data_IF_418768040850
#
_entry.id   IF_418768040850
#
_cell.length_a   1.000
_cell.length_b   1.000
_cell.length_c   1.000
_cell.angle_alpha   90.00
_cell.angle_beta   90.00
_cell.angle_gamma   90.00
#
_symmetry.space_group_name_H-M   'P 1'
#
loop_
_entity.id
_entity.type
_entity.pdbx_description
1 polymer ?
#
# COMPACT_ATOMS: atom_id res chain seq x y z
N UNK A 1 6.19 -22.17 -78.56
CA UNK A 1 4.99 -22.33 -77.66
C UNK A 1 5.58 -22.05 -76.14
N UNK A 2 4.84 -20.74 -75.46
CA UNK A 2 5.71 -20.04 -74.66
C UNK A 2 5.60 -21.27 -73.29
N UNK A 3 6.62 -21.02 -72.16
CA UNK A 3 6.33 -21.06 -70.66
C UNK A 3 6.98 -20.58 -70.03
N UNK A 4 6.71 -19.51 -69.90
CA UNK A 4 7.66 -18.47 -68.41
C UNK A 4 7.15 -19.40 -66.86
N UNK A 5 7.96 -19.70 -66.45
CA UNK A 5 7.63 -20.34 -65.10
C UNK A 5 7.71 -18.80 -63.99
N UNK A 6 6.92 -18.23 -63.38
CA UNK A 6 6.38 -17.06 -62.86
C UNK A 6 6.85 -17.70 -61.26
N UNK A 7 8.02 -17.40 -60.98
CA UNK A 7 8.79 -17.76 -59.37
C UNK A 7 8.24 -16.51 -58.65
N UNK A 8 6.77 -16.85 -57.76
CA UNK A 8 6.03 -16.16 -56.63
C UNK A 8 7.45 -16.09 -55.58
N UNK A 9 7.95 -15.20 -55.69
CA UNK A 9 8.79 -14.80 -54.45
C UNK A 9 7.89 -14.01 -53.07
N UNK A 10 7.15 -14.85 -52.40
CA UNK A 10 6.67 -14.77 -50.96
C UNK A 10 7.61 -13.52 -50.06
N UNK A 11 7.45 -12.49 -50.01
CA UNK A 11 8.30 -11.57 -49.08
C UNK A 11 7.17 -11.79 -48.38
N UNK A 12 7.79 -12.54 -47.14
CA UNK A 12 7.29 -12.65 -45.67
C UNK A 12 7.74 -11.21 -45.00
N UNK A 13 6.60 -10.08 -44.69
CA UNK A 13 6.84 -9.18 -43.85
C UNK A 13 6.87 -9.50 -42.52
N UNK A 14 8.24 -9.53 -42.20
CA UNK A 14 8.28 -9.50 -40.83
C UNK A 14 8.21 -8.28 -40.22
N UNK A 15 6.60 -8.11 -39.40
CA UNK A 15 6.33 -6.61 -39.16
C UNK A 15 7.43 -7.07 -37.62
N UNK A 16 7.82 -5.93 -37.36
CA UNK A 16 8.17 -5.77 -35.83
C UNK A 16 6.79 -5.99 -34.60
N UNK A 17 7.25 -7.46 -33.98
CA UNK A 17 6.64 -7.19 -32.91
C UNK A 17 7.34 -5.84 -31.74
N UNK A 18 6.44 -5.36 -31.76
CA UNK A 18 6.42 -4.38 -30.71
C UNK A 18 5.91 -5.03 -29.32
N UNK A 19 7.00 -5.96 -28.45
CA UNK A 19 6.72 -6.52 -27.66
C UNK A 19 6.40 -5.36 -26.04
N UNK A 20 5.50 -4.80 -26.06
CA UNK A 20 5.56 -3.89 -24.71
C UNK A 20 5.86 -4.79 -23.58
N UNK A 21 6.63 -4.53 -23.27
CA UNK A 21 7.27 -4.69 -22.08
C UNK A 21 6.28 -4.31 -20.88
N UNK A 22 5.60 -5.42 -20.10
CA UNK A 22 4.66 -5.36 -18.96
C UNK A 22 5.66 -4.84 -17.86
N UNK A 23 4.80 -3.81 -17.02
CA UNK A 23 4.90 -3.15 -15.92
C UNK A 23 4.26 -3.72 -15.09
N UNK A 24 5.37 -4.10 -13.32
CA UNK A 24 4.57 -4.17 -12.18
C UNK A 24 3.93 -3.00 -11.65
N UNK A 25 2.77 -3.55 -11.02
CA UNK A 25 2.08 -2.52 -10.65
C UNK A 25 1.99 -2.60 -9.05
N UNK A 26 2.39 -1.41 -8.07
CA UNK A 26 2.55 -1.71 -6.85
C UNK A 26 1.65 -0.74 -6.12
N UNK A 27 0.91 -1.25 -4.98
CA UNK A 27 0.09 -0.46 -4.07
C UNK A 27 0.62 -0.33 -2.97
N UNK A 28 0.95 0.74 -2.48
CA UNK A 28 1.85 1.51 -1.28
C UNK A 28 0.84 2.10 -0.34
N UNK A 29 0.47 1.25 0.58
CA UNK A 29 -0.41 1.67 2.12
C UNK A 29 0.35 2.12 2.92
N UNK A 30 -0.51 3.22 3.56
CA UNK A 30 -0.06 3.75 4.56
C UNK A 30 -1.42 3.81 5.82
N UNK A 31 -1.42 3.28 6.72
CA UNK A 31 -1.94 3.88 7.82
C UNK A 31 -1.93 4.12 8.83
N UNK A 32 -2.63 5.70 8.74
CA UNK A 32 -2.51 6.84 9.45
C UNK A 32 -3.85 6.59 10.60
N UNK A 33 -3.05 7.44 11.81
CA UNK A 33 -4.46 7.90 12.58
C UNK A 33 -4.03 9.35 13.48
N UNK A 34 -4.92 10.00 13.26
CA UNK A 34 -4.84 11.69 13.15
C UNK A 34 -3.83 12.28 12.62
N UNK A 35 -3.38 11.67 11.62
CA UNK A 35 -2.37 12.29 10.79
C UNK A 35 -0.93 11.77 10.95
N UNK A 36 -0.92 11.11 12.00
CA UNK A 36 0.41 10.14 12.28
C UNK A 36 0.34 8.59 12.07
N UNK A 37 1.07 7.90 11.98
CA UNK A 37 1.33 6.36 11.49
C UNK A 37 0.90 5.66 12.27
N UNK A 38 -0.40 4.47 12.34
CA UNK A 38 -0.83 4.01 12.99
C UNK A 38 0.17 3.33 13.74
N UNK A 39 -0.47 3.55 15.53
CA UNK A 39 0.72 2.63 16.30
C UNK A 39 0.00 1.50 16.72
N UNK A 40 -0.34 0.06 17.48
CA UNK A 40 -0.84 -1.12 17.90
C UNK A 40 -0.28 -0.59 19.22
N UNK A 41 -0.85 -1.53 20.78
CA UNK A 41 -0.58 -1.46 21.91
C UNK A 41 -0.59 0.41 22.05
N UNK A 42 -0.87 1.11 22.07
CA UNK A 42 -0.93 2.27 22.69
C UNK A 42 -2.11 3.13 21.97
N UNK A 43 -2.46 3.78 23.41
CA UNK A 43 -4.38 4.29 23.71
C UNK A 43 -3.88 5.85 22.61
N UNK A 44 -4.68 6.28 22.20
CA UNK A 44 -5.02 6.92 21.15
C UNK A 44 -6.14 8.08 21.18
N UNK A 45 -6.72 9.09 21.05
CA UNK A 45 -7.76 9.54 21.44
C UNK A 45 -8.48 9.44 19.40
N UNK A 46 -9.60 8.89 19.32
CA UNK A 46 -10.38 8.86 18.51
C UNK A 46 -12.33 9.29 18.74
N UNK A 47 -12.17 10.79 18.21
CA UNK A 47 -12.99 11.35 18.43
C UNK A 47 -13.65 11.61 19.54
N UNK A 48 -12.81 11.92 20.55
CA UNK A 48 -12.95 11.96 22.40
C UNK A 48 -13.08 10.76 23.09
N UNK A 49 -12.77 9.58 22.51
CA UNK A 49 -12.67 7.74 23.24
C UNK A 49 -11.25 7.83 23.04
N UNK A 50 -10.41 7.28 23.94
CA UNK A 50 -9.30 7.10 24.15
C UNK A 50 -8.87 5.18 23.70
N UNK A 51 -8.72 4.93 22.35
CA UNK A 51 -9.22 3.90 21.84
C UNK A 51 -7.41 3.45 22.00
N UNK A 52 -7.04 1.59 22.15
CA UNK A 52 -5.81 1.06 21.53
C UNK A 52 -6.52 -0.35 20.92
N UNK A 53 -5.55 -0.33 20.10
CA UNK A 53 -5.60 -1.48 18.47
C UNK A 53 -4.61 -2.53 19.10
N UNK A 54 -5.75 -3.81 18.65
CA UNK A 54 -4.80 -4.68 18.85
C UNK A 54 -4.76 -5.28 17.33
N UNK A 55 -5.96 -5.56 16.65
CA UNK A 55 -6.35 -6.09 15.20
C UNK A 55 -6.70 -4.83 14.28
N UNK A 56 -5.89 -4.88 12.98
CA UNK A 56 -6.80 -4.34 11.50
C UNK A 56 -6.16 -5.24 10.38
N UNK A 57 -7.43 -6.30 10.29
CA UNK A 57 -6.76 -6.72 8.74
C UNK A 57 -7.98 -6.67 7.89
N UNK A 58 -7.49 -6.50 6.38
CA UNK A 58 -9.29 -6.44 5.70
C UNK A 58 -8.51 -6.95 4.80
N UNK A 59 -9.30 -7.81 3.28
CA UNK A 59 -9.50 -8.06 2.40
C UNK A 59 -9.30 -6.94 1.38
N UNK A 60 -8.56 -6.70 0.24
CA UNK A 60 -8.59 -6.38 -0.95
C UNK A 60 -8.77 -6.86 -2.06
N UNK A 61 -10.06 -6.97 -3.13
CA UNK A 61 -9.95 -7.77 -4.08
C UNK A 61 -10.77 -6.75 -5.40
N UNK A 62 -11.09 -7.59 -6.34
CA UNK A 62 -11.36 -6.72 -7.28
C UNK A 62 -11.23 -5.67 -8.02
N UNK A 63 -9.95 -5.73 -8.29
CA UNK A 63 -9.35 -4.64 -8.76
C UNK A 63 -9.34 -4.25 -10.12
N UNK A 64 -9.38 -3.02 -10.45
CA UNK A 64 -9.61 -2.29 -12.23
C UNK A 64 -9.10 -1.11 -12.42
N UNK A 65 -7.59 -1.38 -12.97
CA UNK A 65 -7.19 0.27 -13.61
C UNK A 65 -7.86 0.65 -14.52
N UNK A 66 -7.87 1.71 -14.96
CA UNK A 66 -8.29 2.96 -15.74
C UNK A 66 -6.57 3.06 -16.24
N UNK A 67 -6.54 2.93 -17.49
CA UNK A 67 -4.86 3.46 -18.04
C UNK A 67 -4.62 3.52 -19.21
N UNK A 68 -3.91 4.86 -19.62
CA UNK A 68 -3.62 4.70 -21.26
C UNK A 68 -4.51 4.95 -22.28
N UNK A 69 -5.15 6.27 -21.45
CA UNK A 69 -6.31 6.88 -22.99
C UNK A 69 -7.87 6.05 -22.22
N UNK A 70 -7.44 5.77 -20.92
CA UNK A 70 -9.00 5.74 -20.42
C UNK A 70 -9.37 4.03 -20.53
N UNK A 71 -8.38 3.19 -20.63
CA UNK A 71 -8.69 1.67 -20.83
C UNK A 71 -8.79 1.31 -19.68
N UNK A 72 -9.86 -0.12 -19.48
CA UNK A 72 -9.92 -0.65 -18.67
C UNK A 72 -9.60 -2.04 -18.17
N UNK A 73 -8.28 -2.29 -17.34
CA UNK A 73 -8.30 -3.56 -17.17
C UNK A 73 -8.53 -4.36 -15.62
N UNK A 74 -9.25 -5.12 -15.41
CA UNK A 74 -8.96 -5.82 -14.69
C UNK A 74 -8.46 -7.15 -14.11
N UNK A 75 -7.69 -6.62 -13.06
CA UNK A 75 -6.62 -8.06 -12.15
C UNK A 75 -6.78 -8.62 -11.68
N UNK A 76 -7.59 -9.85 -12.81
CA UNK A 76 -7.95 -11.21 -12.76
C UNK A 76 -6.97 -11.87 -11.31
N UNK A 77 -7.67 -12.63 -10.17
CA UNK A 77 -7.04 -13.39 -9.11
C UNK A 77 -5.75 -12.50 -8.12
N UNK A 78 -6.03 -11.60 -8.41
CA UNK A 78 -5.05 -10.83 -7.47
C UNK A 78 -6.42 -10.40 -6.24
N UNK A 79 -5.70 -10.99 -4.85
CA UNK A 79 -6.46 -10.54 -3.98
C UNK A 79 -5.28 -10.16 -2.46
N UNK A 80 -5.49 -9.49 -1.84
CA UNK A 80 -4.56 -9.00 -0.71
C UNK A 80 -5.57 -8.87 0.34
N UNK A 81 -4.45 -9.72 1.79
CA UNK A 81 -4.98 -9.90 3.39
C UNK A 81 -4.24 -8.52 3.37
N UNK A 82 -4.85 -7.39 4.03
CA UNK A 82 -3.65 -6.02 4.40
C UNK A 82 -3.49 -6.43 6.05
N UNK A 83 -2.51 -6.13 6.37
CA UNK A 83 -2.35 -5.96 8.17
C UNK A 83 -1.86 -4.30 8.25
N UNK A 84 -2.77 -4.02 8.92
CA UNK A 84 -2.38 -2.52 9.29
C UNK A 84 -1.02 -2.02 10.16
N UNK A 85 -0.87 -3.52 11.10
CA UNK A 85 0.41 -3.23 12.01
C UNK A 85 1.67 -3.98 11.27
N UNK A 86 1.92 -3.99 9.99
CA UNK A 86 3.06 -3.65 8.98
C UNK A 86 3.37 -1.84 9.39
N UNK A 87 1.99 -1.43 9.17
CA UNK A 87 2.12 0.26 9.15
C UNK A 87 2.61 0.57 7.31
N UNK A 88 3.47 1.24 7.10
CA UNK A 88 3.50 1.39 5.82
C UNK A 88 4.10 -0.24 4.78
N UNK A 89 3.41 -0.62 4.07
CA UNK A 89 3.22 -1.81 2.80
C UNK A 89 3.40 -1.88 1.61
N UNK A 90 4.02 -2.67 1.05
CA UNK A 90 4.22 -2.73 -0.54
C UNK A 90 3.36 -3.92 -1.06
N UNK A 91 2.34 -3.23 -1.89
CA UNK A 91 1.51 -4.71 -2.21
C UNK A 91 2.12 -4.63 -3.76
N UNK A 92 2.48 -6.12 -4.46
CA UNK A 92 2.15 -6.25 -5.52
C UNK A 92 0.72 -6.69 -5.83
N UNK A 93 0.40 -6.19 -7.13
CA UNK A 93 -0.51 -6.55 -8.28
C UNK A 93 -0.17 -7.63 -9.03
N UNK A 94 1.13 -7.78 -9.56
CA UNK A 94 1.46 -7.95 -11.01
C UNK A 94 1.95 -7.89 -11.64
N UNK A 95 1.83 -8.02 -13.05
CA UNK A 95 3.23 -7.43 -14.01
C UNK A 95 1.46 -7.45 -15.43
N UNK A 96 1.60 -6.33 -15.58
CA UNK A 96 0.54 -5.90 -16.55
C UNK A 96 1.37 -4.87 -17.86
N UNK A 97 0.66 -5.19 -18.88
CA UNK A 97 0.82 -4.22 -20.06
C UNK A 97 -0.38 -2.58 -19.73
N UNK A 98 0.39 -2.08 -18.69
CA UNK A 98 0.12 -0.90 -18.02
C UNK A 98 1.24 0.19 -18.18
N UNK A 99 1.07 1.69 -18.50
CA UNK A 99 2.15 2.37 -18.92
C UNK A 99 1.99 3.38 -17.91
N UNK A 100 0.29 4.02 -17.98
CA UNK A 100 0.16 4.92 -17.47
C UNK A 100 -1.53 5.07 -16.42
N UNK A 101 -1.12 5.06 -15.41
CA UNK A 101 -2.40 4.60 -14.67
C UNK A 101 -3.25 6.10 -13.51
N UNK A 102 -4.52 6.10 -14.69
CA UNK A 102 -5.43 7.42 -14.27
C UNK A 102 -6.16 7.15 -13.39
N UNK A 103 -6.95 5.62 -13.00
CA UNK A 103 -7.60 5.53 -11.81
C UNK A 103 -6.90 3.81 -11.51
N UNK A 104 -7.75 3.54 -10.20
CA UNK A 104 -7.83 2.53 -9.65
C UNK A 104 -9.00 2.38 -9.01
N UNK A 105 -10.08 1.05 -8.81
CA UNK A 105 -10.84 0.83 -8.60
C UNK A 105 -10.58 -0.72 -7.96
N UNK A 106 -11.07 -0.43 -6.67
CA UNK A 106 -11.06 -2.07 -5.92
C UNK A 106 -12.25 -1.60 -4.70
N UNK A 107 -12.10 -3.18 -4.17
CA UNK A 107 -13.89 -3.75 -3.26
C UNK A 107 -12.93 -3.78 -1.68
N UNK A 108 -13.48 -4.07 -0.89
CA UNK A 108 -13.41 -4.65 0.39
C UNK A 108 -13.65 -5.90 0.42
N UNK A 109 -12.65 -7.11 0.75
CA UNK A 109 -13.83 -8.00 0.86
C UNK A 109 -13.23 -9.32 -0.25
N UNK A 110 -14.34 -9.73 -0.05
CA UNK A 110 -13.88 -11.51 -1.19
C UNK A 110 -14.76 -11.20 -2.10
N UNK A 111 -15.03 -11.52 -2.99
CA UNK A 111 -15.75 -11.82 -4.20
C UNK A 111 -16.87 -12.77 -4.08
N UNK A 112 -17.83 -12.74 -4.45
CA UNK A 112 -19.32 -14.10 -4.11
C UNK A 112 -18.37 -15.34 -4.44
N UNK A 113 -18.00 -15.41 -5.76
CA UNK A 113 -17.41 -16.27 -6.55
C UNK A 113 -16.29 -17.51 -5.33
N UNK A 114 -15.79 -16.58 -4.89
CA UNK A 114 -14.98 -16.86 -3.95
C UNK A 114 -15.19 -17.15 -2.64
N UNK A 115 -15.84 -16.19 -2.22
CA UNK A 115 -15.98 -16.25 -0.43
C UNK A 115 -16.47 -17.42 0.33
N UNK A 116 -17.06 -18.46 -0.35
CA UNK A 116 -17.75 -19.55 -0.07
C UNK A 116 -16.96 -20.59 -0.17
N UNK A 117 -15.86 -20.50 -1.39
CA UNK A 117 -15.28 -21.89 -1.32
C UNK A 117 -13.67 -22.13 -0.10
N UNK A 118 -13.79 -23.60 0.00
CA UNK A 118 -12.54 -23.85 0.87
C UNK A 118 -11.38 -23.64 0.76
N UNK A 119 -11.27 -22.94 2.03
CA UNK A 119 -10.02 -22.02 2.12
C UNK A 119 -8.87 -22.84 1.96
N UNK A 120 -9.05 -24.28 2.10
CA UNK A 120 -7.65 -25.01 2.20
C UNK A 120 -7.50 -25.73 1.03
N UNK A 121 -8.02 -25.64 0.08
CA UNK A 121 -7.63 -25.81 -1.66
C UNK A 121 -6.15 -24.56 -1.56
N UNK A 122 -6.60 -23.54 -1.30
CA UNK A 122 -5.39 -22.33 -1.31
C UNK A 122 -4.03 -22.99 -0.62
N UNK A 123 -2.37 -22.82 -1.41
CA UNK A 123 -1.58 -23.24 -0.60
C UNK A 123 -1.18 -22.05 0.55
N UNK A 124 -0.02 -22.59 1.03
CA UNK A 124 0.47 -21.83 2.15
C UNK A 124 1.13 -20.61 1.65
N UNK A 125 0.31 -19.39 2.29
CA UNK A 125 0.61 -17.99 1.91
C UNK A 125 0.44 -17.43 1.01
N UNK A 126 -1.13 -18.30 0.44
CA UNK A 126 -1.82 -17.65 -0.42
C UNK A 126 -3.02 -16.91 0.25
N UNK A 127 -3.46 -15.43 0.20
CA UNK A 127 -4.33 -14.73 1.19
C UNK A 127 -5.65 -15.43 1.53
N UNK A 128 -5.80 -16.25 0.56
CA UNK A 128 -7.06 -16.41 0.74
C UNK A 128 -7.28 -17.83 1.55
N UNK A 129 -5.79 -18.63 1.81
CA UNK A 129 -5.49 -19.98 2.45
C UNK A 129 -6.13 -19.48 3.61
N UNK A 130 -5.87 -20.96 4.95
CA UNK A 130 -6.24 -20.67 6.31
C UNK A 130 -5.04 -19.55 6.81
N UNK A 131 -5.73 -18.57 7.53
CA UNK A 131 -4.89 -17.74 8.11
C UNK A 131 -5.03 -17.92 9.81
N UNK A 132 -3.72 -17.05 10.17
CA UNK A 132 -4.14 -17.10 11.90
C UNK A 132 -3.37 -15.98 12.48
N UNK A 133 -3.92 -14.62 12.22
CA UNK A 133 -5.46 -15.59 12.94
C UNK A 133 -6.51 -15.55 12.01
N UNK A 134 -7.67 -16.26 12.30
CA UNK A 134 -7.75 -17.09 11.26
C UNK A 134 -9.09 -15.45 10.90
N UNK A 135 -9.57 -15.68 9.34
CA UNK A 135 -9.99 -14.55 8.52
C UNK A 135 -11.06 -15.41 7.81
N UNK A 136 -11.64 -16.63 8.10
CA UNK A 136 -12.84 -16.94 7.68
C UNK A 136 -13.76 -17.46 8.39
N UNK A 137 -14.87 -17.25 8.73
CA UNK A 137 -15.81 -17.74 9.68
C UNK A 137 -16.66 -18.64 9.75
N UNK A 138 -16.77 -19.37 8.23
CA UNK A 138 -17.66 -20.57 7.76
C UNK A 138 -18.01 -20.37 6.61
N UNK A 139 -18.74 -21.77 6.29
CA UNK A 139 -19.31 -21.74 4.67
C UNK A 139 -20.53 -21.10 4.42
N UNK A 140 -20.90 -20.61 5.33
CA UNK A 140 -22.35 -19.89 5.15
C UNK A 140 -21.92 -18.33 5.37
N UNK A 141 -21.36 -17.67 5.88
CA UNK A 141 -20.79 -16.43 5.91
C UNK A 141 -19.11 -15.90 5.07
N UNK A 142 -18.49 -16.88 4.79
CA UNK A 142 -17.61 -16.67 4.01
C UNK A 142 -16.36 -16.55 5.16
N UNK A 143 -15.06 -15.64 4.48
CA UNK A 143 -14.48 -14.57 4.90
C UNK A 143 -14.77 -13.43 5.86
N UNK A 144 -13.86 -12.63 6.82
CA UNK A 144 -14.36 -11.43 7.12
C UNK A 144 -13.82 -10.97 6.39
N UNK A 145 -14.31 -9.67 5.51
CA UNK A 145 -14.08 -9.11 5.05
C UNK A 145 -12.80 -7.89 5.23
N UNK A 146 -13.26 -7.46 7.07
CA UNK A 146 -12.54 -6.89 7.31
C UNK A 146 -12.39 -7.25 9.26
N UNK A 147 -11.56 -7.14 10.31
CA UNK A 147 -11.27 -7.55 11.55
C UNK A 147 -10.75 -6.58 11.94
N UNK A 148 -11.32 -5.57 12.98
CA UNK A 148 -11.11 -4.46 13.71
C UNK A 148 -11.03 -5.06 14.90
N UNK A 149 -10.15 -5.09 15.97
CA UNK A 149 -10.10 -5.46 17.23
C UNK A 149 -9.30 -4.39 18.25
N UNK A 150 -9.83 -4.61 19.74
CA UNK A 150 -9.22 -3.59 20.34
C UNK A 150 -9.89 -3.11 21.70
N UNK A 151 -9.62 -2.34 22.24
CA UNK A 151 -9.77 -1.74 23.81
C UNK A 151 -10.41 -0.17 23.44
N UNK A 152 -11.32 0.04 24.24
CA UNK A 152 -11.79 1.47 24.41
C UNK A 152 -11.56 1.99 26.11
N UNK A 153 -12.03 2.95 26.27
CA UNK A 153 -12.22 3.83 27.65
C UNK A 153 -12.40 2.59 29.00
N UNK A 154 -11.74 2.39 29.90
CA UNK A 154 -12.11 1.89 31.05
C UNK A 154 -11.30 0.30 30.83
N UNK A 155 -11.20 -0.23 29.70
CA UNK A 155 -10.60 -1.51 29.36
C UNK A 155 -11.71 -2.14 28.32
N UNK A 156 -12.82 -1.43 28.32
CA UNK A 156 -14.26 -2.46 27.48
C UNK A 156 -13.28 -2.58 25.98
N UNK A 157 -13.47 -3.99 25.69
CA UNK A 157 -13.56 -4.55 24.54
C UNK A 157 -14.00 -4.42 23.42
N UNK A 158 -13.33 -4.10 22.21
CA UNK A 158 -14.00 -4.14 21.04
C UNK A 158 -13.45 -4.85 19.64
N UNK A 159 -14.90 -5.50 18.71
CA UNK A 159 -14.00 -6.27 18.09
C UNK A 159 -15.42 -6.25 16.89
N UNK A 160 -15.20 -6.23 15.53
CA UNK A 160 -16.20 -5.95 14.65
C UNK A 160 -15.37 -6.96 13.33
N UNK A 161 -16.22 -7.65 12.68
CA UNK A 161 -15.91 -8.87 11.59
C UNK A 161 -16.66 -8.68 10.74
N UNK A 162 -16.56 -7.83 9.94
CA UNK A 162 -17.44 -7.30 8.97
C UNK A 162 -17.51 -8.47 7.85
N UNK A 163 -18.52 -8.84 7.85
CA UNK A 163 -18.92 -10.18 6.64
C UNK A 163 -20.15 -9.56 5.91
N UNK A 164 -20.07 -10.69 4.38
CA UNK A 164 -21.28 -10.77 4.15
C UNK A 164 -21.33 -9.79 2.82
N UNK A 165 -21.82 -11.00 0.97
CA UNK A 165 -21.66 -10.81 0.24
C UNK A 165 -22.29 -9.28 -0.39
N UNK A 166 -23.61 -8.50 0.68
CA UNK A 166 -24.55 -7.64 0.19
C UNK A 166 -23.45 -5.99 0.82
N UNK A 167 -22.31 -6.33 1.65
CA UNK A 167 -21.46 -5.41 2.05
C UNK A 167 -20.15 -5.63 0.87
N UNK A 168 -20.24 -5.94 -0.03
CA UNK A 168 -19.14 -6.47 -0.85
C UNK A 168 -19.27 -5.16 -2.38
N UNK A 169 -18.57 -3.64 -1.73
CA UNK A 169 -18.72 -2.53 -2.68
C UNK A 169 -17.60 -2.49 -3.32
N UNK A 170 -17.60 -1.58 -4.46
CA UNK A 170 -16.27 -1.22 -5.17
C UNK A 170 -16.17 0.64 -5.07
N UNK A 171 -15.16 1.00 -4.81
CA UNK A 171 -14.36 2.08 -4.60
C UNK A 171 -13.20 2.37 -5.69
N UNK A 172 -13.44 3.99 -5.87
CA UNK A 172 -12.48 3.99 -7.13
C UNK A 172 -11.45 5.54 -6.76
N UNK A 173 -10.44 5.33 -7.00
CA UNK A 173 -9.64 6.87 -6.81
C UNK A 173 -8.54 6.89 -8.08
N UNK A 174 -8.76 8.24 -8.01
CA UNK A 174 -7.78 8.79 -9.28
C UNK A 174 -6.47 8.67 -8.55
N UNK A 175 -5.60 8.61 -9.90
CA UNK A 175 -3.88 8.52 -9.85
C UNK A 175 -3.84 9.23 -11.15
N UNK A 176 -2.10 9.31 -11.31
CA UNK A 176 -1.33 10.25 -12.37
C UNK A 176 -0.29 9.40 -12.45
N UNK A 177 0.00 8.48 -12.26
CA UNK A 177 1.80 7.70 -11.71
C UNK A 177 1.45 7.05 -13.23
N UNK A 178 2.91 7.35 -13.30
CA UNK A 178 3.33 6.66 -14.99
C UNK A 178 4.79 5.26 -14.47
N UNK A 179 4.52 4.64 -14.95
CA UNK A 179 5.99 3.28 -14.78
C UNK A 179 7.32 3.98 -15.23
N UNK A 180 8.24 3.94 -13.64
CA UNK A 180 9.22 4.62 -13.74
C UNK A 180 10.23 3.08 -13.44
N UNK A 181 10.77 2.80 -14.31
CA UNK A 181 12.32 1.62 -14.17
C UNK A 181 11.19 0.72 -14.31
N UNK A 182 10.07 0.61 -14.69
CA UNK A 182 9.47 -1.02 -15.23
C UNK A 182 8.03 -1.51 -14.22
N UNK A 183 8.10 -0.17 -13.06
CA UNK A 183 7.08 -0.09 -12.11
C UNK A 183 6.54 1.17 -12.45
N UNK A 184 4.85 0.83 -12.32
CA UNK A 184 3.82 1.62 -11.71
C UNK A 184 3.78 1.32 -9.98
N UNK A 185 4.10 2.92 -9.47
CA UNK A 185 3.88 3.01 -8.03
C UNK A 185 2.90 3.56 -7.54
N UNK A 186 1.30 3.00 -7.07
CA UNK A 186 0.27 3.59 -6.65
C UNK A 186 0.56 3.82 -4.79
N UNK A 187 0.52 4.99 -4.41
CA UNK A 187 0.56 5.89 -3.27
C UNK A 187 -0.46 6.02 -2.64
N UNK A 188 -1.25 5.25 -1.72
CA UNK A 188 -2.26 5.46 -1.09
C UNK A 188 -2.04 5.50 0.93
N UNK A 189 -3.26 6.68 0.90
CA UNK A 189 -3.20 6.58 2.90
C UNK A 189 -4.66 5.99 3.09
N UNK A 190 -4.21 5.54 4.25
CA UNK A 190 -5.46 4.36 4.97
C UNK A 190 -5.81 5.25 6.44
N UNK A 191 -6.54 6.29 6.12
CA UNK A 191 -7.23 7.01 6.85
C UNK A 191 -7.89 6.16 8.46
N UNK A 192 -7.53 5.76 9.30
CA UNK A 192 -7.65 5.01 10.39
C UNK A 192 -8.88 5.62 11.20
N UNK A 193 -8.75 6.30 11.82
CA UNK A 193 -10.23 7.61 12.53
C UNK A 193 -11.43 7.25 11.56
N UNK A 194 -11.39 7.27 10.49
CA UNK A 194 -12.55 6.87 9.69
C UNK A 194 -13.72 6.04 9.74
N UNK A 195 -12.53 5.06 10.14
CA UNK A 195 -13.23 3.46 10.33
C UNK A 195 -14.73 3.58 11.51
N UNK A 196 -14.31 4.57 12.41
CA UNK A 196 -15.33 4.68 13.66
C UNK A 196 -16.19 5.75 13.31
N UNK A 197 -16.08 6.27 12.12
CA UNK A 197 -17.28 7.76 11.84
C UNK A 197 -19.04 6.32 12.08
N UNK A 198 -19.39 6.84 12.84
CA UNK A 198 -20.91 6.65 13.47
C UNK A 198 -20.81 4.94 14.00
N UNK A 199 -19.70 4.52 14.57
CA UNK A 199 -19.15 3.50 15.12
C UNK A 199 -19.07 4.40 16.79
N UNK A 200 -19.99 3.92 17.78
CA UNK A 200 -19.86 4.35 19.02
C UNK A 200 -19.09 3.17 19.89
N UNK A 201 -18.09 3.46 20.25
CA UNK A 201 -16.72 2.67 20.63
C UNK A 201 -17.21 2.32 22.14
N UNK A 202 -17.72 3.42 23.07
CA UNK A 202 -17.37 3.57 24.35
C UNK A 202 -17.93 2.66 25.44
N UNK A 203 -19.15 1.73 24.68
CA UNK A 203 -20.18 0.92 25.58
C UNK A 203 -19.46 -0.33 25.33
N UNK A 204 -17.99 -0.64 24.84
CA UNK A 204 -17.66 -2.08 24.65
C UNK A 204 -17.99 -3.32 23.51
N UNK A 205 -17.92 -2.04 21.96
CA UNK A 205 -18.52 -2.88 21.03
C UNK A 205 -18.10 -4.08 20.59
N UNK A 206 -18.87 -5.10 20.39
CA UNK A 206 -18.16 -6.66 19.53
C UNK A 206 -19.27 -6.81 18.52
N UNK A 207 -19.05 -6.94 17.03
CA UNK A 207 -20.29 -7.41 16.47
C UNK A 207 -19.78 -8.08 15.29
N UNK A 208 -20.37 -8.85 15.01
CA UNK A 208 -20.44 -10.22 14.51
C UNK A 208 -21.45 -10.44 13.50
N UNK A 209 -21.97 -9.75 12.38
CA UNK A 209 -22.99 -10.29 11.09
C UNK A 209 -22.26 -9.06 10.78
N UNK A 210 -23.76 -8.98 9.39
CA UNK A 210 -23.26 -8.21 8.13
C UNK A 210 -24.50 -7.20 8.13
N UNK A 211 -24.73 -6.85 9.04
CA UNK A 211 -25.66 -4.93 9.32
C UNK A 211 -25.23 -4.64 10.07
N UNK A 212 -25.82 -3.59 10.83
CA UNK A 212 -25.52 -2.71 11.61
C UNK A 212 -24.32 -1.65 11.56
N UNK A 213 -22.90 -2.22 12.31
CA UNK A 213 -21.98 -1.66 12.67
C UNK A 213 -21.18 -2.47 12.28
N UNK A 214 -21.09 -3.75 11.34
CA UNK A 214 -20.25 -4.24 10.52
C UNK A 214 -20.62 -3.99 8.86
N UNK A 215 -22.02 -3.44 8.78
CA UNK A 215 -21.97 -2.99 7.45
C UNK A 215 -21.80 -1.22 7.32
N UNK A 216 -22.11 -0.55 8.60
CA UNK A 216 -20.98 0.97 8.74
C UNK A 216 -19.78 1.00 8.41
N UNK A 217 -18.59 -0.06 9.31
CA UNK A 217 -17.29 -0.03 9.14
C UNK A 217 -17.33 -0.52 7.56
N UNK A 218 -17.86 -1.64 6.95
CA UNK A 218 -17.56 -1.45 5.40
C UNK A 218 -17.66 -0.25 4.14
N UNK A 219 -18.86 0.21 5.01
CA UNK A 219 -19.15 1.35 4.21
C UNK A 219 -17.87 2.63 4.51
N UNK A 220 -17.49 2.81 5.80
CA UNK A 220 -16.40 3.20 5.94
C UNK A 220 -15.19 3.18 5.73
N UNK A 221 -14.63 2.37 5.39
CA UNK A 221 -13.78 1.70 4.21
C UNK A 221 -14.10 2.19 3.09
N UNK A 222 -15.22 2.00 2.24
CA UNK A 222 -15.14 2.25 0.79
C UNK A 222 -15.29 4.21 0.74
N UNK A 223 -15.83 4.58 1.28
CA UNK A 223 -15.83 6.29 1.73
C UNK A 223 -15.22 7.31 2.18
N UNK A 224 -14.58 6.48 3.21
CA UNK A 224 -13.73 7.81 4.03
C UNK A 224 -12.22 7.43 4.40
N UNK A 225 -11.89 5.97 4.12
CA UNK A 225 -10.78 5.61 4.66
C UNK A 225 -9.73 5.77 3.49
N UNK A 226 -10.19 5.15 2.60
CA UNK A 226 -8.42 5.77 1.00
C UNK A 226 -8.47 6.84 0.69
N UNK A 227 -7.47 7.68 0.73
CA UNK A 227 -7.16 8.10 -0.72
C UNK A 227 -5.70 8.29 -0.84
N UNK A 228 -5.71 8.53 -2.28
CA UNK A 228 -4.37 8.26 -2.97
C UNK A 228 -3.52 9.87 -2.77
N UNK A 229 -2.01 9.51 -2.51
CA UNK A 229 -1.15 10.38 -2.24
C UNK A 229 -0.42 10.36 -3.54
N UNK A 230 -1.09 11.79 -4.17
CA UNK A 230 -0.15 12.17 -5.82
C UNK A 230 1.08 12.63 -5.54
N UNK A 231 1.82 12.61 -6.14
CA UNK A 231 3.19 13.00 -6.75
C UNK A 231 2.74 14.43 -7.36
N UNK A 232 3.57 15.44 -6.38
CA UNK A 232 3.20 16.68 -6.22
C UNK A 232 3.44 17.63 -7.64
N UNK A 233 2.10 17.56 -8.59
CA UNK A 233 2.47 18.27 -9.76
C UNK A 233 2.47 19.75 -9.34
N UNK A 234 2.17 19.96 -7.91
CA UNK A 234 2.53 21.66 -7.35
C UNK A 234 3.94 21.86 -6.84
N UNK A 235 4.45 23.00 -6.98
CA UNK A 235 5.21 23.51 -5.92
C UNK A 235 5.00 24.22 -4.65
N UNK A 236 4.28 22.89 -4.24
CA UNK A 236 4.19 23.07 -2.52
C UNK A 236 5.83 22.80 -1.85
N UNK A 237 6.57 23.70 -1.59
CA UNK A 237 7.38 24.02 -0.34
C UNK A 237 6.62 23.73 1.04
N UNK A 238 5.89 22.33 1.22
CA UNK A 238 5.53 22.00 2.44
C UNK A 238 6.76 21.46 2.98
N UNK A 239 7.03 22.14 4.58
CA UNK A 239 8.02 22.32 5.30
C UNK A 239 8.02 21.22 6.21
N UNK A 240 8.09 19.59 5.98
CA UNK A 240 8.51 18.69 7.25
C UNK A 240 9.42 17.91 6.67
N UNK A 241 10.68 17.32 7.47
CA UNK A 241 11.61 16.51 7.51
C UNK A 241 11.13 15.27 6.55
N UNK A 242 10.69 14.77 5.76
CA UNK A 242 10.82 13.76 4.78
C UNK A 242 11.98 12.66 4.66
N UNK A 243 12.99 12.76 5.95
CA UNK A 243 13.75 12.03 6.56
C UNK A 243 14.54 12.95 7.76
N UNK A 244 14.59 12.66 8.59
CA UNK A 244 14.78 12.75 10.10
C UNK A 244 16.01 11.95 10.42
N UNK A 245 17.26 11.89 10.84
CA UNK A 245 17.86 11.16 11.92
C UNK A 245 18.90 11.55 13.05
N UNK A 246 19.44 11.00 13.87
CA UNK A 246 19.42 10.33 15.08
C UNK A 246 20.45 9.04 15.52
N UNK A 247 21.26 9.78 16.01
CA UNK A 247 22.08 10.62 16.42
C UNK A 247 22.73 11.60 15.37
N UNK A 248 22.67 12.84 15.61
CA UNK A 248 23.71 13.63 14.58
C UNK A 248 24.10 14.68 15.35
N UNK A 249 25.51 14.97 15.71
CA UNK A 249 26.56 14.07 15.26
C UNK A 249 26.17 12.70 15.21
N UNK A 250 26.66 11.99 14.59
CA UNK A 250 26.94 10.33 14.77
C UNK A 250 28.64 9.75 14.99
N UNK A 251 28.49 8.73 15.62
CA UNK A 251 29.54 8.13 17.01
C UNK A 251 29.63 6.73 16.69
N UNK A 252 29.19 6.15 14.89
CA UNK A 252 29.61 4.46 14.84
C UNK A 252 28.00 4.48 13.98
N UNK A 253 26.97 4.74 14.91
CA UNK A 253 25.67 4.47 14.14
C UNK A 253 24.93 5.72 14.08
N UNK A 254 23.41 5.63 13.08
CA UNK A 254 22.04 6.96 12.98
C UNK A 254 20.99 6.09 12.61
N UNK A 255 20.36 6.30 13.79
CA UNK A 255 18.36 5.94 13.16
C UNK A 255 18.22 7.02 12.22
N UNK A 256 17.61 6.24 10.88
CA UNK A 256 16.88 7.33 9.93
C UNK A 256 15.55 6.99 10.57
N UNK A 257 14.84 7.90 9.88
CA UNK A 257 13.01 7.53 10.17
C UNK A 257 12.91 8.20 8.85
N UNK A 258 12.28 7.29 7.75
CA UNK A 258 11.81 8.25 6.78
C UNK A 258 10.83 8.56 6.75
N UNK A 259 10.36 9.56 6.22
CA UNK A 259 8.77 10.65 5.74
C UNK A 259 8.40 8.76 5.18
N UNK A 260 6.91 8.73 5.43
CA UNK A 260 6.34 7.60 4.63
C UNK A 260 6.41 7.86 2.70
N UNK A 261 6.14 9.41 2.33
CA UNK A 261 6.34 9.85 1.17
C UNK A 261 7.69 9.63 0.75
N UNK A 262 8.80 8.99 1.17
CA UNK A 262 10.33 8.47 1.08
C UNK A 262 9.91 7.14 0.59
N UNK A 263 8.93 6.21 1.16
CA UNK A 263 9.09 4.94 0.48
C UNK A 263 8.99 5.04 -1.02
N UNK A 264 9.72 4.08 -1.70
CA UNK A 264 10.00 4.12 -2.95
C UNK A 264 11.18 5.00 -3.56
N UNK A 265 11.23 6.06 -2.80
CA UNK A 265 12.27 7.16 -3.25
C UNK A 265 13.63 6.42 -3.12
N UNK A 266 14.19 6.57 -4.32
CA UNK A 266 15.90 6.68 -4.44
C UNK A 266 16.66 7.51 -3.48
N UNK A 267 17.73 7.18 -2.71
CA UNK A 267 18.49 7.74 -2.03
C UNK A 267 20.31 7.73 -2.44
N UNK A 268 20.83 9.10 -2.10
CA UNK A 268 22.36 8.99 -1.83
C UNK A 268 22.83 9.54 -1.02
N UNK A 269 24.00 8.81 -0.05
CA UNK A 269 24.96 9.59 0.56
C UNK A 269 25.99 10.32 -0.09
N UNK A 270 26.29 11.81 0.35
CA UNK A 270 27.58 12.23 -0.75
C UNK A 270 28.52 12.91 0.71
N UNK A 271 29.66 12.97 0.03
CA UNK A 271 30.64 13.44 1.27
C UNK A 271 30.84 14.88 0.66
N UNK A 272 31.44 15.79 1.36
CA UNK A 272 32.06 16.73 1.40
C UNK A 272 32.75 17.66 -0.05
N UNK A 273 32.63 16.46 -1.30
CA UNK A 273 33.43 16.83 -2.44
C UNK A 273 32.10 16.59 -3.18
N UNK A 274 31.22 15.65 -2.81
CA UNK A 274 29.91 15.11 -3.61
C UNK A 274 30.31 13.70 -4.55
N UNK A 275 31.38 13.29 -4.12
CA UNK A 275 31.56 11.49 -4.06
C UNK A 275 30.33 10.48 -3.30
N UNK A 276 29.57 10.17 -3.97
CA UNK A 276 28.86 8.88 -3.31
C UNK A 276 29.03 7.80 -2.69
N UNK A 277 28.94 8.00 -1.14
CA UNK A 277 29.18 6.81 0.17
C UNK A 277 28.43 5.82 0.13
N UNK A 278 27.43 5.98 -0.46
CA UNK A 278 25.84 5.06 0.12
C UNK A 278 25.15 5.50 -0.96
N UNK A 279 24.16 4.65 -1.86
CA UNK A 279 23.11 4.87 -2.07
C UNK A 279 21.63 3.98 -2.02
N UNK A 280 20.41 3.75 -2.37
CA UNK A 280 19.66 2.32 -2.54
C UNK A 280 18.22 3.27 -2.39
N UNK A 281 17.45 2.44 -2.12
CA UNK A 281 16.23 2.74 -2.06
C UNK A 281 15.56 2.72 -0.81
N UNK A 282 14.48 3.63 -0.52
CA UNK A 282 13.56 3.63 1.08
C UNK A 282 12.81 2.33 1.26
N UNK A 283 12.68 1.20 1.38
CA UNK A 283 11.85 0.13 1.09
C UNK A 283 10.46 -0.04 2.62
N UNK A 284 11.20 0.96 3.96
CA UNK A 284 11.00 0.75 4.87
C UNK A 284 11.10 2.60 5.65
N UNK A 285 10.17 2.60 6.35
CA UNK A 285 9.45 3.87 7.10
C UNK A 285 10.88 4.13 8.49
N UNK A 286 11.96 2.94 8.94
CA UNK A 286 12.87 3.42 9.46
C UNK A 286 13.87 2.20 8.80
N UNK A 287 15.03 2.99 9.19
CA UNK A 287 16.46 1.93 8.96
C UNK A 287 17.53 2.49 10.08
N UNK A 288 18.68 1.64 10.04
CA UNK A 288 19.55 1.70 11.37
C UNK A 288 21.54 1.57 10.43
N UNK A 289 21.59 2.90 10.25
CA UNK A 289 23.22 2.76 9.32
C UNK A 289 24.27 2.54 10.13
N UNK A 290 25.31 1.85 10.21
CA UNK A 290 26.36 1.89 10.82
C UNK A 290 27.39 2.32 9.85
N UNK A 291 28.02 3.97 11.12
CA UNK A 291 28.92 4.64 10.10
C UNK A 291 30.11 4.79 10.12
N UNK A 292 30.65 3.58 11.11
CA UNK A 292 31.88 3.60 11.29
C UNK A 292 32.95 3.74 10.49
N UNK A 293 32.50 2.91 9.23
CA UNK A 293 33.42 2.92 7.90
C UNK A 293 33.66 4.18 7.13
N UNK A 294 32.88 5.18 7.62
CA UNK A 294 32.93 6.18 7.07
C UNK A 294 33.52 7.81 7.97
N UNK A 295 34.77 8.22 7.33
CA UNK A 295 35.47 9.20 7.93
C UNK A 295 34.92 10.59 8.46
N UNK A 296 35.41 10.89 9.40
CA UNK A 296 34.62 11.97 10.36
C UNK A 296 34.62 12.97 9.07
N UNK A 297 33.59 13.58 9.26
CA UNK A 297 33.13 14.71 8.24
C UNK A 297 31.63 15.21 8.15
N UNK A 298 31.39 16.22 7.13
CA UNK A 298 29.88 16.46 7.17
C UNK A 298 29.98 15.33 5.30
N UNK A 299 28.41 15.09 5.49
CA UNK A 299 27.74 14.00 4.32
C UNK A 299 26.46 14.93 3.92
N UNK A 300 26.16 14.58 2.82
CA UNK A 300 24.64 15.14 2.11
C UNK A 300 24.19 13.65 1.99
N UNK A 301 22.85 13.32 2.65
CA UNK A 301 21.49 12.92 2.46
C UNK A 301 20.84 13.44 1.03
N UNK A 302 20.85 12.93 0.42
CA UNK A 302 19.85 13.14 -0.94
C UNK A 302 18.97 12.36 -1.41
N UNK A 303 17.43 12.40 -1.17
CA UNK A 303 16.68 11.26 -2.31
C UNK A 303 15.79 12.19 -3.25
N UNK A 304 15.03 11.24 -4.23
CA UNK A 304 14.72 11.62 -5.51
C UNK A 304 13.34 10.49 -6.09
N UNK A 305 12.52 10.39 -6.28
CA UNK A 305 11.29 9.62 -6.38
C UNK A 305 10.21 10.45 -5.84
N UNK A 306 9.07 9.69 -5.32
CA UNK A 306 7.94 9.99 -4.75
C UNK A 306 7.52 11.11 -3.68
N UNK A 307 8.74 11.22 -3.21
CA UNK A 307 9.13 12.73 -2.29
C UNK A 307 10.75 13.16 -2.65
N UNK A 308 10.90 14.32 -3.01
CA UNK A 308 12.12 15.11 -2.62
C UNK A 308 12.54 15.56 -1.38
N UNK A 309 14.15 15.09 -1.36
CA UNK A 309 14.11 15.13 0.78
C UNK A 309 16.09 15.71 0.36
N UNK A 310 16.35 16.36 1.54
CA UNK A 310 17.65 16.35 1.68
C UNK A 310 18.30 16.50 3.22
N UNK A 311 19.19 16.11 3.91
CA UNK A 311 19.26 16.08 4.97
C UNK A 311 20.92 15.82 5.27
N UNK A 312 21.02 16.60 6.54
CA UNK A 312 22.78 16.99 6.72
C UNK A 312 23.37 15.70 7.80
N UNK A 313 24.29 14.80 7.55
CA UNK A 313 24.76 14.44 8.43
C UNK A 313 26.34 14.29 9.19
N UNK A 314 26.22 14.21 10.20
CA UNK A 314 27.53 14.53 10.52
C UNK A 314 28.36 13.48 11.38
N UNK A 315 29.42 12.95 11.16
CA UNK A 315 30.20 12.10 11.52
C UNK A 315 31.48 12.74 12.51
N UNK A 316 31.06 12.00 13.56
CA UNK A 316 32.37 12.19 14.94
C UNK A 316 33.86 11.48 14.51
#
# INVERSE_FOLDING_TARGET
>A
MKSYQLFLLCLSVLAPQVVQAQNAIQLNLQHVLNGAPLQFQSSVDVFGTNLEFDRLQYYVSDFVITHDGGQETALSDVFLLVDASEGASIHPLGEWDINAVEAMAFSIGVDEAYNHLDPTLYEAGHPLAPQSPNMHWGWASGYKFAALEGTSEGNSTFEIHALGDDNFFQQSHAFSEEAVDGTVNLFMRANCESLFIQIDVSGGLIEHSTVDEAATLLNNLRDFVFEPLQGSVGIEQTGGATCSLFPNPSAGRVQLNWGVEAVGATYALLDASGRICRSGTVTQSTDVWNTSELLPGLYLLVGHGPATFQQRLIIQ
#
